data_IF_176820714888
#
_entry.id   IF_176820714888
#
_cell.length_a   1.000
_cell.length_b   1.000
_cell.length_c   1.000
_cell.angle_alpha   90.00
_cell.angle_beta   90.00
_cell.angle_gamma   90.00
#
_symmetry.space_group_name_H-M   'P 1'
#
loop_
_entity.id
_entity.type
_entity.pdbx_description
1 polymer ?
#
# COMPACT_ATOMS: atom_id res chain seq x y z
N UNK A 1 -28.01 2.10 7.87
CA UNK A 1 -27.88 3.62 7.56
C UNK A 1 -26.91 3.63 6.20
N UNK A 2 -27.44 4.61 5.41
CA UNK A 2 -26.84 5.10 3.99
C UNK A 2 -25.87 6.29 4.06
N UNK A 3 -24.83 5.58 3.32
CA UNK A 3 -23.84 6.89 3.66
C UNK A 3 -23.81 7.48 2.12
N UNK A 4 -23.48 9.14 2.69
CA UNK A 4 -24.29 10.20 2.07
C UNK A 4 -22.74 9.68 0.52
N UNK A 5 -23.33 10.83 -0.49
CA UNK A 5 -22.23 10.57 -1.47
C UNK A 5 -21.18 11.76 -1.03
N UNK A 6 -21.05 12.79 -0.34
CA UNK A 6 -20.19 13.77 0.20
C UNK A 6 -19.07 12.79 0.93
N UNK A 7 -19.53 11.89 1.81
CA UNK A 7 -18.95 10.98 3.22
C UNK A 7 -18.18 10.21 1.98
N UNK A 8 -18.13 9.37 0.95
CA UNK A 8 -17.83 8.30 0.25
C UNK A 8 -16.52 9.15 -1.05
N UNK A 9 -16.70 10.30 -1.57
CA UNK A 9 -16.21 11.21 -1.97
C UNK A 9 -15.06 11.85 -0.61
N UNK A 10 -15.46 11.87 0.33
CA UNK A 10 -14.25 12.24 1.46
C UNK A 10 -13.37 10.94 1.67
N UNK A 11 -13.91 10.41 1.91
CA UNK A 11 -13.13 9.29 2.20
C UNK A 11 -12.25 8.25 0.81
N UNK A 12 -12.86 8.47 -0.46
CA UNK A 12 -11.91 8.37 -1.55
C UNK A 12 -11.03 9.53 -1.44
N UNK A 13 -11.17 10.85 -1.20
CA UNK A 13 -9.76 11.76 -1.17
C UNK A 13 -9.11 11.46 0.14
N UNK A 14 -9.03 10.97 0.86
CA UNK A 14 -8.41 10.66 2.14
C UNK A 14 -7.58 9.62 1.44
N UNK A 15 -7.97 8.70 1.24
CA UNK A 15 -7.46 7.63 0.87
C UNK A 15 -6.08 7.55 -0.51
N UNK A 16 -6.55 8.33 -1.31
CA UNK A 16 -5.33 9.03 -2.71
C UNK A 16 -4.44 9.99 -2.07
N UNK A 17 -5.21 10.90 -0.98
CA UNK A 17 -4.33 11.75 -0.23
C UNK A 17 -3.40 11.09 0.26
N UNK A 18 -3.51 10.02 1.28
CA UNK A 18 -2.66 8.70 1.68
C UNK A 18 -1.73 8.31 0.76
N UNK A 19 -2.18 7.70 -0.27
CA UNK A 19 -1.03 7.10 -0.90
C UNK A 19 -0.44 8.26 -1.76
N UNK A 20 -0.79 9.19 -1.98
CA UNK A 20 0.21 10.23 -2.83
C UNK A 20 0.96 10.85 -1.55
N UNK A 21 1.03 11.62 -0.54
CA UNK A 21 1.61 12.31 0.34
C UNK A 21 2.54 10.67 1.00
N UNK A 22 2.23 9.70 1.38
CA UNK A 22 2.76 8.90 2.19
C UNK A 22 4.12 8.04 0.68
N UNK A 23 3.07 7.07 -0.45
CA UNK A 23 4.45 6.77 -1.21
C UNK A 23 4.67 7.41 -2.59
N UNK A 24 4.15 8.15 -2.77
CA UNK A 24 4.35 8.74 -3.75
C UNK A 24 5.76 10.29 -3.78
N UNK A 25 5.18 11.16 -2.67
CA UNK A 25 6.15 11.81 -1.89
C UNK A 25 7.48 11.36 -1.15
N UNK A 26 7.13 10.18 -1.04
CA UNK A 26 8.28 9.37 -0.12
C UNK A 26 8.27 9.88 1.41
N UNK A 27 7.21 9.96 2.14
CA UNK A 27 7.12 10.41 3.29
C UNK A 27 6.32 9.63 4.28
N UNK A 28 6.69 8.50 4.52
CA UNK A 28 6.41 7.60 5.52
C UNK A 28 5.72 8.17 7.33
N UNK A 29 6.36 9.04 7.26
CA UNK A 29 6.31 9.58 8.83
C UNK A 29 4.75 10.55 8.80
N UNK A 30 4.04 11.35 7.39
CA UNK A 30 2.87 11.46 7.72
C UNK A 30 1.65 10.40 7.53
N UNK A 31 2.11 8.85 7.94
CA UNK A 31 1.04 7.95 7.77
C UNK A 31 0.27 8.88 8.68
N UNK A 32 0.76 8.50 10.02
CA UNK A 32 0.04 9.00 10.77
C UNK A 32 -0.94 9.82 11.04
N UNK A 33 -0.94 10.64 10.35
CA UNK A 33 -1.85 12.20 9.53
C UNK A 33 -3.29 11.45 9.42
N UNK A 34 -3.08 10.16 9.03
CA UNK A 34 -4.46 9.87 7.94
C UNK A 34 -5.07 8.37 8.53
N UNK A 35 -4.20 7.61 9.70
CA UNK A 35 -4.49 6.85 9.95
C UNK A 35 -5.09 6.60 11.60
N UNK A 36 -5.63 5.97 12.27
CA UNK A 36 -6.63 5.25 13.22
C UNK A 36 -4.87 5.12 14.13
N UNK A 37 -4.87 5.64 15.54
CA UNK A 37 -3.58 5.09 16.70
C UNK A 37 -3.53 3.25 16.40
N UNK A 38 -4.50 3.03 16.39
CA UNK A 38 -4.98 1.55 16.70
C UNK A 38 -5.21 1.03 15.21
N UNK A 39 -5.14 1.45 13.90
CA UNK A 39 -5.26 0.94 12.47
C UNK A 39 -4.41 -0.68 12.51
N UNK A 40 -5.27 -1.54 12.20
CA UNK A 40 -4.65 -2.55 11.46
C UNK A 40 -4.53 -2.80 10.06
N UNK A 41 -3.24 -3.56 9.77
CA UNK A 41 -3.21 -3.87 8.40
C UNK A 41 -2.88 -4.76 8.36
N UNK A 42 -3.36 -5.70 7.19
CA UNK A 42 -3.17 -6.81 6.60
C UNK A 42 -2.30 -7.17 5.49
N UNK A 43 -1.54 -7.48 5.17
CA UNK A 43 -0.45 -8.00 4.26
C UNK A 43 -0.80 -9.34 3.55
N UNK A 44 -1.62 -10.06 3.87
CA UNK A 44 -1.70 -11.53 3.69
C UNK A 44 0.00 -12.32 3.88
N UNK A 45 0.46 -12.78 2.66
CA UNK A 45 1.44 -13.27 3.43
C UNK A 45 2.77 -12.76 4.14
N UNK A 46 2.59 -11.26 3.91
CA UNK A 46 3.61 -10.49 5.35
C UNK A 46 3.36 -10.44 5.99
N UNK A 47 1.80 -10.76 6.60
CA UNK A 47 1.25 -10.87 8.18
C UNK A 47 0.62 -9.28 8.36
N UNK A 48 0.12 -9.67 9.75
CA UNK A 48 -0.29 -8.25 10.07
C UNK A 48 0.12 -7.30 11.08
N UNK A 49 0.08 -5.93 11.00
CA UNK A 49 0.25 -4.91 11.28
C UNK A 49 -0.95 -4.15 12.43
N UNK A 50 -0.11 -4.00 13.80
CA UNK A 50 -1.52 -3.49 14.57
C UNK A 50 -0.29 -1.99 15.42
N UNK A 51 -1.34 -0.90 15.01
CA UNK A 51 -0.47 0.44 15.33
C UNK A 51 -0.13 1.24 14.28
N UNK A 52 -0.57 2.59 14.61
CA UNK A 52 0.28 3.54 13.63
C UNK A 52 1.42 3.57 13.63
N UNK A 53 2.21 3.30 15.18
CA UNK A 53 3.54 3.29 14.94
C UNK A 53 4.81 2.20 14.23
N UNK A 54 3.95 1.18 14.28
CA UNK A 54 4.43 0.05 13.83
C UNK A 54 3.81 -0.35 12.26
N UNK A 55 3.21 0.68 11.42
CA UNK A 55 2.96 0.82 10.04
C UNK A 55 3.65 1.71 9.84
N UNK A 56 3.79 2.83 10.21
CA UNK A 56 4.63 3.89 9.82
C UNK A 56 6.60 2.99 9.73
N UNK A 57 6.80 2.60 10.80
CA UNK A 57 7.72 1.47 10.41
C UNK A 57 8.21 0.93 9.27
N UNK A 58 7.08 -0.14 9.36
CA UNK A 58 6.61 -0.57 7.68
C UNK A 58 6.99 0.15 6.84
N UNK A 59 6.35 1.09 6.29
CA UNK A 59 6.48 1.81 5.04
C UNK A 59 7.32 2.56 5.30
N UNK A 60 8.20 2.58 6.38
CA UNK A 60 9.71 3.37 6.46
C UNK A 60 10.37 2.63 5.37
N UNK A 61 10.54 1.36 6.26
CA UNK A 61 11.12 0.22 5.54
C UNK A 61 11.33 -0.09 3.67
N UNK A 62 9.73 0.04 3.78
CA UNK A 62 9.40 -0.62 2.01
C UNK A 62 10.01 0.68 1.05
N UNK A 63 9.24 2.00 1.77
CA UNK A 63 9.69 3.05 0.35
C UNK A 63 11.34 3.17 0.71
N UNK A 64 11.76 2.94 1.76
CA UNK A 64 13.16 2.91 1.93
C UNK A 64 14.40 1.97 0.97
N UNK A 65 13.49 1.01 1.00
CA UNK A 65 14.40 0.16 -0.23
C UNK A 65 13.56 0.44 -1.79
N UNK A 66 12.64 1.31 -1.75
CA UNK A 66 12.29 1.85 -3.07
C UNK A 66 12.20 3.18 -3.57
N UNK A 67 13.16 3.98 -3.03
CA UNK A 67 13.48 5.70 -2.97
C UNK A 67 12.97 6.00 -4.18
N UNK A 68 12.80 5.62 -5.40
CA UNK A 68 11.47 5.82 -6.88
C UNK A 68 10.43 5.43 -6.73
N UNK A 69 9.69 4.61 -5.64
CA UNK A 69 8.25 4.30 -5.99
C UNK A 69 7.19 5.42 -6.48
N UNK A 70 6.74 4.56 -7.24
CA UNK A 70 5.51 5.20 -7.83
C UNK A 70 4.14 4.39 -7.65
N UNK A 71 2.85 5.13 -7.09
CA UNK A 71 1.84 4.31 -7.29
C UNK A 71 0.83 4.58 -7.91
N UNK A 72 0.43 4.16 -8.99
CA UNK A 72 -0.07 4.55 -10.18
C UNK A 72 -1.56 4.56 -9.61
N UNK A 73 -2.81 6.01 -9.43
CA UNK A 73 -3.81 4.90 -9.33
C UNK A 73 -4.80 4.67 -10.76
N UNK A 74 -5.17 3.32 -10.63
CA UNK A 74 -6.43 3.13 -11.69
C UNK A 74 -7.75 3.16 -11.67
N UNK A 75 -8.25 2.73 -10.65
CA UNK A 75 -9.38 3.05 -10.26
C UNK A 75 -9.71 3.25 -8.60
N UNK A 76 -10.79 3.73 -8.26
CA UNK A 76 -11.09 3.81 -6.76
C UNK A 76 -12.66 4.24 -6.45
N UNK A 77 -12.96 2.48 -5.52
CA UNK A 77 -14.65 2.51 -5.51
C UNK A 77 -14.67 2.60 -4.13
N UNK A 78 -15.65 3.62 -3.28
CA UNK A 78 -16.11 3.68 -2.42
C UNK A 78 -17.53 2.89 -2.05
N UNK A 79 -18.06 2.12 -1.00
CA UNK A 79 -19.32 1.95 -0.74
C UNK A 79 -18.62 1.69 0.84
N UNK A 80 -20.26 2.30 1.67
CA UNK A 80 -20.35 1.97 2.96
C UNK A 80 -18.97 3.02 3.55
N UNK A 81 -18.52 2.31 4.43
CA UNK A 81 -16.81 2.28 4.96
C UNK A 81 -16.12 2.19 4.63
N UNK A 82 -15.95 1.49 3.26
CA UNK A 82 -15.02 0.95 2.44
C UNK A 82 -14.64 1.94 1.13
N UNK A 83 -13.43 1.94 0.75
CA UNK A 83 -12.64 2.66 -0.15
C UNK A 83 -11.64 1.21 -0.94
N UNK A 84 -11.92 1.21 -2.23
CA UNK A 84 -11.05 0.21 -2.10
C UNK A 84 -10.37 0.84 -3.61
N UNK A 85 -8.68 0.61 -3.70
CA UNK A 85 -8.14 1.28 -5.16
C UNK A 85 -7.15 0.01 -5.78
N UNK A 86 -7.72 0.28 -6.64
CA UNK A 86 -6.48 -0.45 -7.65
C UNK A 86 -5.52 0.35 -8.47
N UNK A 87 -3.86 -0.29 -8.21
CA UNK A 87 -3.05 0.49 -8.21
C UNK A 87 -1.83 -0.47 -9.18
N UNK A 88 -1.19 0.63 -9.96
CA UNK A 88 -0.03 -0.19 -10.79
C UNK A 88 1.39 0.76 -9.69
N UNK A 89 1.99 -0.03 -9.09
CA UNK A 89 3.39 0.23 -8.56
C UNK A 89 4.65 0.01 -9.49
N UNK A 90 5.86 0.81 -9.66
CA UNK A 90 6.51 0.69 -10.27
C UNK A 90 7.78 1.24 -8.71
N UNK A 91 9.03 0.55 -9.25
CA UNK A 91 9.99 1.36 -8.40
C UNK A 91 11.00 0.55 -9.07
N UNK A 92 12.40 0.86 -8.50
CA UNK A 92 13.90 0.05 -8.76
C UNK A 92 14.36 -0.22 -6.95
N UNK A 93 14.75 -1.42 -7.37
CA UNK A 93 14.96 -1.58 -5.61
C UNK A 93 16.60 -0.87 -5.16
N UNK A 94 17.35 -0.81 -3.56
CA UNK A 94 17.82 0.02 -3.48
C UNK A 94 18.22 -1.02 -2.05
N UNK A 95 19.49 -1.86 -2.61
CA UNK A 95 19.74 -3.00 -1.87
C UNK A 95 19.21 -4.06 -1.51
N UNK A 96 17.88 -4.38 -1.13
CA UNK A 96 17.21 -5.62 -0.76
C UNK A 96 15.46 -5.26 -0.45
N UNK A 97 15.21 -6.33 -1.32
CA UNK A 97 13.92 -6.55 -1.39
C UNK A 97 12.93 -7.55 -0.54
N UNK A 98 12.23 -7.60 0.46
CA UNK A 98 11.04 -8.94 1.15
C UNK A 98 12.11 -9.77 1.67
N UNK A 99 13.71 -9.63 2.11
CA UNK A 99 14.58 -10.02 2.08
C UNK A 99 15.78 -11.13 1.26
N UNK A 100 15.38 -10.48 -0.13
CA UNK A 100 16.23 -10.82 -1.25
C UNK A 100 16.92 -9.88 -1.85
N UNK A 101 18.38 -9.96 -1.92
CA UNK A 101 19.20 -9.33 -2.39
C UNK A 101 18.67 -8.95 -3.96
N UNK A 102 18.56 -7.32 -4.27
CA UNK A 102 17.81 -6.94 -5.73
C UNK A 102 18.12 -5.46 -6.34
N UNK A 103 19.30 -5.01 -5.59
CA UNK A 103 19.92 -3.65 -5.85
C UNK A 103 20.04 -3.39 -7.29
N UNK A 104 19.33 -2.43 -7.61
CA UNK A 104 19.62 -2.06 -9.13
C UNK A 104 18.11 -2.32 -10.04
N UNK A 105 17.83 -3.20 -9.76
CA UNK A 105 16.58 -4.29 -10.22
C UNK A 105 15.17 -3.06 -10.23
N UNK A 106 15.19 -2.85 -11.60
CA UNK A 106 13.82 -2.42 -11.57
C UNK A 106 12.22 -3.20 -11.56
N UNK A 107 10.92 -3.02 -10.80
CA UNK A 107 10.25 -3.94 -10.15
C UNK A 107 8.72 -3.17 -10.66
N UNK A 108 7.50 -3.94 -11.15
CA UNK A 108 5.89 -3.22 -11.51
C UNK A 108 5.08 -4.39 -10.80
N UNK A 109 4.51 -3.75 -10.43
CA UNK A 109 3.36 -5.23 -9.75
C UNK A 109 1.94 -4.23 -9.88
N UNK A 110 0.96 -5.24 -9.80
CA UNK A 110 -0.52 -4.46 -9.26
C UNK A 110 -1.03 -4.79 -8.06
N UNK A 111 -1.80 -3.98 -7.53
CA UNK A 111 -1.98 -4.04 -6.17
C UNK A 111 -3.36 -3.65 -5.87
N UNK A 112 -4.55 -4.76 -5.50
CA UNK A 112 -5.49 -3.98 -4.93
C UNK A 112 -5.71 -3.88 -3.38
N UNK A 113 -6.00 -2.26 -2.66
CA UNK A 113 -5.78 -2.61 -1.39
C UNK A 113 -7.19 -1.54 -1.07
N UNK A 114 -7.94 -2.56 0.05
CA UNK A 114 -9.17 -1.71 0.44
C UNK A 114 -8.98 -1.21 1.70
N UNK A 115 -9.93 -0.31 1.98
CA UNK A 115 -9.58 0.95 3.55
C UNK A 115 -10.42 1.04 3.84
N UNK A 116 -10.65 0.89 5.63
CA UNK A 116 -11.91 1.03 6.34
C UNK A 116 -11.66 2.58 6.69
N UNK A 117 -12.72 3.38 6.38
CA UNK A 117 -12.56 4.61 6.93
C UNK A 117 -13.42 4.79 8.18
N UNK A 118 -12.83 5.36 9.19
CA UNK A 118 -13.74 5.22 10.45
C UNK A 118 -13.40 6.91 11.00
N UNK A 119 -14.66 7.43 11.11
CA UNK A 119 -14.70 9.18 11.75
C UNK A 119 -13.41 9.64 11.01
N UNK A 120 -13.22 9.50 9.93
CA UNK A 120 -12.71 10.51 8.95
C UNK A 120 -10.96 10.15 8.61
N UNK A 121 -10.28 8.93 9.47
CA UNK A 121 -9.44 8.38 9.29
C UNK A 121 -9.23 7.02 8.58
N UNK A 122 -8.10 6.68 8.18
CA UNK A 122 -8.16 5.04 8.04
C UNK A 122 -7.87 4.06 9.24
N UNK A 123 -8.67 3.11 9.79
CA UNK A 123 -8.05 2.46 10.88
C UNK A 123 -8.54 0.42 10.21
N UNK A 124 -8.46 0.14 8.60
CA UNK A 124 -8.09 -0.87 8.48
C UNK A 124 -7.34 -0.85 7.35
N UNK A 125 -6.68 -1.49 6.95
CA UNK A 125 -5.98 -1.95 5.67
C UNK A 125 -5.92 -3.53 4.61
N UNK A 126 -6.38 -3.61 4.35
CA UNK A 126 -6.24 -5.17 3.10
C UNK A 126 -5.22 -4.64 2.15
N UNK A 127 -3.84 -5.11 2.19
CA UNK A 127 -2.99 -4.90 1.23
C UNK A 127 -2.73 -5.78 0.22
N UNK A 128 -3.70 -6.10 -1.14
CA UNK A 128 -3.67 -7.14 -1.96
C UNK A 128 -2.27 -6.96 -3.02
N UNK A 129 -0.73 -6.72 -2.61
CA UNK A 129 0.30 -7.19 -3.51
C UNK A 129 0.71 -8.26 -4.28
N UNK A 130 0.38 -7.98 -5.48
CA UNK A 130 1.43 -9.38 -6.24
C UNK A 130 2.34 -9.55 -5.90
N UNK A 131 2.43 -10.19 -4.54
CA UNK A 131 4.32 -10.85 -4.31
C UNK A 131 5.02 -11.52 -5.03
N UNK A 132 3.69 -12.66 -5.72
CA UNK A 132 5.04 -13.28 -6.70
C UNK A 132 5.38 -12.76 -7.95
N UNK A 133 4.58 -11.43 -8.28
CA UNK A 133 5.41 -10.79 -9.16
C UNK A 133 6.31 -9.78 -9.27
N UNK A 134 6.88 -9.28 -7.84
CA UNK A 134 7.58 -8.74 -7.33
C UNK A 134 8.78 -10.19 -6.89
N UNK A 135 8.58 -11.20 -6.65
CA UNK A 135 9.93 -12.39 -6.48
C UNK A 135 10.24 -12.58 -7.74
N UNK A 136 9.62 -12.51 -8.52
CA UNK A 136 10.12 -13.19 -10.25
C UNK A 136 10.41 -12.06 -10.21
N UNK A 137 10.14 -11.14 -10.70
CA UNK A 137 11.64 -10.13 -11.49
C UNK A 137 12.62 -9.72 -10.54
N UNK A 138 12.74 -10.15 -9.44
CA UNK A 138 14.04 -9.93 -8.57
C UNK A 138 14.23 -10.84 -8.46
N UNK A 139 14.46 -11.97 -9.44
CA UNK A 139 14.84 -13.20 -9.30
C UNK A 139 14.91 -14.17 -8.02
N UNK A 140 14.08 -14.04 -7.07
CA UNK A 140 13.55 -14.64 -5.97
C UNK A 140 12.98 -15.87 -5.74
N UNK A 141 11.84 -15.69 -7.17
CA UNK A 141 10.90 -17.12 -6.99
C UNK A 141 11.05 -17.45 -8.82
N UNK A 142 11.07 -18.33 -8.92
CA UNK A 142 10.37 -19.06 -10.09
C UNK A 142 9.44 -19.66 -10.47
N UNK A 143 8.38 -18.84 -11.03
CA UNK A 143 6.83 -19.58 -10.78
C UNK A 143 6.70 -20.49 -11.66
N UNK A 144 6.10 -21.53 -11.01
CA UNK A 144 5.64 -22.99 -12.14
C UNK A 144 4.99 -22.56 -13.17
N UNK A 145 4.52 -21.57 -13.57
CA UNK A 145 3.36 -21.34 -15.08
C UNK A 145 4.16 -20.78 -16.06
N UNK A 146 5.51 -20.51 -15.77
CA UNK A 146 6.02 -18.86 -16.19
C UNK A 146 7.15 -20.27 -16.65
N UNK A 147 7.07 -20.54 -18.11
CA UNK A 147 8.05 -21.36 -18.90
C UNK A 147 9.26 -20.47 -19.75
#
# INVERSE_FOLDING_TARGET
>A
MTVTIEKLEASKKLVLDFIDQVFNQHNPGKAADFVTGDVVWHGGGLGDIAGSKNLAGLLGSFIGALPDLHAAEQDIIAENDLVVVRLVVTATVKGSLLGAPADGKPVRWDAVDIYRVTDGKISEEWAADDIAAIMAQIGAFNPPWAA
#
